data_IF_321988473058
#
_entry.id   IF_321988473058
#
_cell.length_a   1.000
_cell.length_b   1.000
_cell.length_c   1.000
_cell.angle_alpha   90.00
_cell.angle_beta   90.00
_cell.angle_gamma   90.00
#
_symmetry.space_group_name_H-M   'P 1'
#
loop_
_entity.id
_entity.type
_entity.pdbx_description
1 polymer ?
#
# COMPACT_ATOMS: atom_id res chain seq x y z
N UNK A 1 40.02 3.84 51.16
CA UNK A 1 38.56 4.04 51.12
C UNK A 1 38.47 4.48 49.61
N UNK A 2 36.83 3.78 49.68
CA UNK A 2 36.16 3.68 48.17
C UNK A 2 36.65 1.89 47.21
N UNK A 3 35.58 0.95 47.74
CA UNK A 3 35.11 -0.08 47.23
C UNK A 3 33.27 -0.79 47.31
N UNK A 4 33.15 0.72 47.58
CA UNK A 4 31.54 0.54 47.68
C UNK A 4 30.81 0.95 46.33
N UNK A 5 31.25 1.51 45.41
CA UNK A 5 30.32 1.55 44.82
C UNK A 5 30.10 1.03 43.41
N UNK A 6 31.00 -0.05 43.33
CA UNK A 6 30.79 -0.74 42.44
C UNK A 6 29.68 -1.84 42.25
N UNK A 7 29.73 -2.19 43.53
CA UNK A 7 28.70 -3.87 44.12
C UNK A 7 27.19 -3.55 44.00
N UNK A 8 27.01 -1.92 44.17
CA UNK A 8 25.73 -1.39 44.38
C UNK A 8 25.09 -1.64 42.70
N UNK A 9 26.03 -0.87 42.01
CA UNK A 9 25.54 -0.74 40.50
C UNK A 9 25.53 -2.23 39.41
N UNK A 10 26.23 -3.31 40.15
CA UNK A 10 26.20 -4.53 39.45
C UNK A 10 24.78 -5.14 40.09
N UNK A 11 24.07 -5.14 41.63
CA UNK A 11 22.88 -5.27 42.00
C UNK A 11 21.77 -4.41 40.96
N UNK A 12 21.80 -3.11 41.16
CA UNK A 12 20.77 -2.78 40.70
C UNK A 12 20.64 -3.03 38.96
N UNK A 13 21.76 -3.37 38.10
CA UNK A 13 21.52 -3.66 36.65
C UNK A 13 21.43 -5.08 37.12
N UNK A 14 21.58 -6.22 37.50
CA UNK A 14 20.96 -7.28 37.51
C UNK A 14 19.54 -7.59 37.65
N UNK A 15 18.89 -6.66 38.93
CA UNK A 15 17.35 -6.17 39.69
C UNK A 15 16.37 -5.63 37.96
N UNK A 16 17.44 -4.76 37.12
CA UNK A 16 16.19 -4.48 35.83
C UNK A 16 17.14 -5.23 34.70
N UNK A 17 18.22 -6.44 34.91
CA UNK A 17 17.65 -7.46 34.12
C UNK A 17 16.67 -8.30 34.02
N UNK A 18 15.90 -8.82 35.34
CA UNK A 18 15.65 -10.04 35.50
C UNK A 18 14.30 -9.10 35.41
N UNK A 19 14.01 -8.01 35.83
CA UNK A 19 12.57 -7.62 35.98
C UNK A 19 12.32 -7.53 33.90
N UNK A 20 13.32 -6.65 33.36
CA UNK A 20 13.16 -6.72 31.76
C UNK A 20 12.55 -8.25 31.04
N UNK A 21 13.68 -9.08 32.11
CA UNK A 21 13.54 -10.79 31.88
C UNK A 21 12.00 -11.07 32.11
N UNK A 22 11.15 -10.63 32.93
CA UNK A 22 10.15 -11.14 33.38
C UNK A 22 9.07 -10.75 32.94
N UNK A 23 8.86 -9.42 32.43
CA UNK A 23 8.20 -8.56 31.01
C UNK A 23 8.53 -9.32 30.09
N UNK A 24 9.39 -9.85 29.40
CA UNK A 24 9.46 -10.28 28.72
C UNK A 24 9.04 -11.99 28.04
N UNK A 25 9.06 -12.35 29.04
CA UNK A 25 8.44 -13.55 29.67
C UNK A 25 7.14 -13.71 29.67
N UNK A 26 6.75 -13.07 30.75
CA UNK A 26 5.23 -12.36 30.71
C UNK A 26 4.18 -12.02 29.29
N UNK A 27 4.67 -11.48 28.68
CA UNK A 27 4.74 -11.02 27.05
C UNK A 27 4.47 -12.32 26.40
N UNK A 28 5.33 -13.21 26.47
CA UNK A 28 5.62 -14.86 25.61
C UNK A 28 4.81 -14.84 26.10
N UNK A 29 4.42 -15.33 27.10
CA UNK A 29 3.27 -16.47 27.98
C UNK A 29 1.75 -16.18 28.12
N UNK A 30 1.40 -14.75 27.92
CA UNK A 30 -0.05 -14.08 27.71
C UNK A 30 -0.27 -13.81 25.77
N UNK A 31 0.99 -14.05 25.34
CA UNK A 31 0.63 -14.12 24.03
C UNK A 31 0.21 -15.91 23.53
N UNK A 32 0.98 -16.95 24.30
CA UNK A 32 0.68 -18.11 23.80
C UNK A 32 -0.57 -18.74 24.48
N UNK A 33 -1.22 -18.12 25.31
CA UNK A 33 -2.26 -18.42 26.16
C UNK A 33 -3.31 -17.88 24.97
N UNK A 34 -3.29 -16.88 24.36
CA UNK A 34 -4.50 -16.99 23.34
C UNK A 34 -4.51 -18.28 22.59
N UNK A 35 -5.95 -19.08 23.23
CA UNK A 35 -5.87 -20.41 22.23
C UNK A 35 -6.69 -19.97 20.49
N UNK A 36 -6.12 -19.68 19.78
CA UNK A 36 -5.94 -19.14 18.31
C UNK A 36 -7.60 -19.84 18.14
N UNK A 37 -8.57 -19.08 18.13
CA UNK A 37 -9.67 -19.71 17.61
C UNK A 37 -9.32 -20.03 15.77
N UNK A 38 -9.37 -21.42 15.74
CA UNK A 38 -9.36 -21.56 13.90
C UNK A 38 -10.40 -21.07 13.51
N UNK A 39 -9.94 -20.27 12.78
CA UNK A 39 -11.56 -19.74 11.39
C UNK A 39 -12.14 -20.77 11.00
N UNK A 40 -13.55 -20.27 10.63
CA UNK A 40 -13.99 -20.79 9.93
C UNK A 40 -13.37 -20.32 8.60
N UNK A 41 -13.47 -21.72 7.83
CA UNK A 41 -13.34 -21.53 6.51
C UNK A 41 -15.09 -21.53 5.37
N UNK A 42 -14.79 -20.39 4.94
CA UNK A 42 -15.56 -19.81 4.34
C UNK A 42 -15.43 -20.16 2.66
N UNK A 43 -15.90 -21.18 1.52
CA UNK A 43 -15.79 -21.54 0.16
C UNK A 43 -16.40 -20.28 -0.52
N UNK A 44 -16.34 -19.51 -0.97
CA UNK A 44 -16.12 -18.20 -1.67
C UNK A 44 -16.38 -18.18 -3.19
N UNK A 45 -15.79 -19.67 -3.87
CA UNK A 45 -16.10 -19.59 -5.24
C UNK A 45 -15.15 -18.51 -6.27
N UNK A 46 -14.21 -18.21 -5.49
CA UNK A 46 -12.83 -17.22 -5.78
C UNK A 46 -13.01 -17.56 -7.73
N UNK A 47 -12.90 -18.79 -8.46
CA UNK A 47 -12.37 -18.76 -9.93
C UNK A 47 -13.62 -18.44 -10.59
N UNK A 48 -15.16 -18.21 -9.86
CA UNK A 48 -16.31 -17.44 -10.53
C UNK A 48 -16.52 -15.75 -10.39
N UNK A 49 -15.58 -15.47 -9.66
CA UNK A 49 -15.11 -14.12 -8.62
C UNK A 49 -13.84 -13.54 -10.25
N UNK A 50 -13.15 -14.48 -10.61
CA UNK A 50 -12.24 -14.06 -11.40
C UNK A 50 -13.03 -14.22 -12.89
N UNK A 51 -14.11 -15.00 -13.23
CA UNK A 51 -14.61 -15.05 -14.02
C UNK A 51 -15.41 -14.02 -14.53
N UNK A 52 -16.20 -13.34 -13.41
CA UNK A 52 -17.23 -11.96 -13.64
C UNK A 52 -16.37 -10.86 -13.91
N UNK A 53 -14.89 -10.54 -12.85
CA UNK A 53 -14.40 -9.38 -13.36
C UNK A 53 -13.82 -9.50 -14.57
N UNK A 54 -13.52 -10.58 -15.08
CA UNK A 54 -13.02 -10.62 -16.68
C UNK A 54 -13.51 -10.19 -17.14
N UNK A 55 -15.00 -11.05 -17.35
CA UNK A 55 -16.24 -10.37 -18.19
C UNK A 55 -16.70 -8.83 -18.16
N UNK A 56 -16.27 -8.15 -16.57
CA UNK A 56 -16.79 -7.10 -16.66
C UNK A 56 -16.34 -6.13 -17.20
N UNK A 57 -14.88 -6.61 -17.08
CA UNK A 57 -13.99 -5.34 -17.43
C UNK A 57 -12.75 -5.45 -18.69
N UNK A 58 -12.03 -6.83 -19.10
CA UNK A 58 -11.01 -7.06 -19.35
C UNK A 58 -11.17 -8.09 -21.20
N UNK A 59 -12.42 -8.43 -20.90
CA UNK A 59 -12.75 -9.27 -21.97
C UNK A 59 -13.10 -8.45 -23.19
N UNK A 60 -12.99 -8.95 -24.72
CA UNK A 60 -13.26 -8.29 -25.73
C UNK A 60 -14.33 -7.42 -25.72
N UNK A 61 -15.11 -8.12 -25.52
CA UNK A 61 -16.48 -7.69 -25.42
C UNK A 61 -16.76 -7.34 -23.83
N UNK A 62 -16.50 -5.92 -23.04
CA UNK A 62 -16.94 -6.40 -21.79
C UNK A 62 -18.25 -5.53 -21.49
N UNK A 63 -18.70 -5.94 -20.27
CA UNK A 63 -20.01 -5.05 -19.94
C UNK A 63 -19.78 -4.18 -19.82
N UNK A 64 -18.69 -3.08 -19.16
CA UNK A 64 -18.39 -1.59 -18.76
C UNK A 64 -17.71 -1.35 -19.83
N UNK A 65 -17.99 -0.10 -20.80
CA UNK A 65 -16.73 0.39 -21.14
C UNK A 65 -16.02 0.96 -20.45
N UNK A 66 -15.07 1.10 -21.39
CA UNK A 66 -14.05 2.13 -21.09
C UNK A 66 -13.74 3.12 -20.21
N UNK A 67 -14.70 4.34 -20.27
CA UNK A 67 -14.96 5.50 -19.34
C UNK A 67 -15.45 5.10 -18.01
N UNK A 68 -16.41 3.87 -17.87
CA UNK A 68 -16.75 3.23 -16.90
C UNK A 68 -15.65 2.67 -16.11
N UNK A 69 -15.03 2.12 -16.64
CA UNK A 69 -13.39 1.32 -16.42
C UNK A 69 -12.52 2.27 -15.78
N UNK A 70 -12.29 3.21 -16.48
CA UNK A 70 -11.42 4.92 -15.90
C UNK A 70 -12.18 5.18 -14.67
N UNK A 71 -13.49 5.27 -14.65
CA UNK A 71 -13.85 6.14 -13.20
C UNK A 71 -13.84 4.81 -11.92
N UNK A 72 -13.81 3.81 -12.19
CA UNK A 72 -13.63 2.81 -10.97
C UNK A 72 -12.41 2.24 -10.94
N UNK A 73 -11.55 2.24 -11.47
CA UNK A 73 -10.31 1.66 -11.51
C UNK A 73 -9.33 3.24 -11.03
N UNK A 74 -10.12 4.26 -11.44
CA UNK A 74 -8.80 5.74 -11.54
C UNK A 74 -7.48 5.52 -12.54
N UNK A 75 -7.61 4.86 -13.46
CA UNK A 75 -6.48 4.90 -14.52
C UNK A 75 -6.93 4.20 -15.56
N UNK A 76 -6.58 4.49 -16.61
CA UNK A 76 -6.87 3.65 -17.83
C UNK A 76 -6.58 2.14 -18.10
N UNK A 77 -7.25 1.38 -18.43
CA UNK A 77 -7.54 -0.22 -18.73
C UNK A 77 -5.90 -0.76 -18.71
N UNK A 78 -4.90 -0.20 -19.97
CA UNK A 78 -3.83 -0.25 -20.60
C UNK A 78 -2.50 -0.48 -19.20
N UNK A 79 -2.57 0.57 -18.71
CA UNK A 79 -1.87 1.37 -17.74
C UNK A 79 -1.70 0.21 -16.26
N UNK A 80 -3.02 -0.15 -15.88
CA UNK A 80 -3.37 -1.28 -14.98
C UNK A 80 -3.39 -2.81 -15.51
N UNK A 81 -3.13 -3.10 -16.55
CA UNK A 81 -2.69 -4.70 -17.14
C UNK A 81 -1.30 -4.39 -17.18
N UNK A 82 -0.97 -3.72 -17.68
CA UNK A 82 0.67 -3.03 -17.18
C UNK A 82 1.10 -3.15 -15.63
N UNK A 83 0.40 -2.55 -14.45
CA UNK A 83 0.72 -2.72 -13.41
C UNK A 83 0.61 -4.23 -13.17
N UNK A 84 -0.63 -5.00 -13.34
CA UNK A 84 -0.75 -6.62 -13.37
C UNK A 84 -0.04 -6.94 -13.54
N UNK A 85 0.41 -7.21 -14.67
CA UNK A 85 1.69 -8.24 -15.62
C UNK A 85 3.10 -8.14 -14.90
N UNK A 86 3.75 -6.52 -14.66
CA UNK A 86 5.05 -6.41 -14.04
C UNK A 86 5.08 -7.09 -12.36
N UNK A 87 3.44 -6.89 -11.60
CA UNK A 87 3.91 -7.49 -10.51
C UNK A 87 3.33 -9.03 -10.40
N UNK A 88 2.71 -9.74 -11.26
CA UNK A 88 2.33 -10.70 -11.44
C UNK A 88 3.54 -11.72 -11.90
N UNK A 89 4.61 -10.84 -12.53
CA UNK A 89 6.29 -11.68 -13.22
C UNK A 89 7.06 -11.37 -11.29
N UNK A 90 7.22 -10.32 -11.21
CA UNK A 90 8.05 -9.93 -10.03
C UNK A 90 7.89 -10.18 -8.74
N UNK A 91 6.63 -9.80 -8.18
CA UNK A 91 6.12 -10.16 -6.69
C UNK A 91 5.21 -11.65 -6.54
N UNK A 92 6.00 -12.31 -5.95
CA UNK A 92 5.79 -13.99 -5.27
C UNK A 92 4.24 -13.65 -5.43
N UNK A 93 3.35 -13.02 -4.34
CA UNK A 93 2.29 -12.61 -3.71
C UNK A 93 1.00 -12.23 -5.04
N UNK A 94 1.55 -11.76 -6.28
CA UNK A 94 1.17 -11.61 -7.16
C UNK A 94 0.98 -12.74 -7.86
N UNK A 95 1.79 -13.83 -8.16
CA UNK A 95 1.89 -15.47 -8.94
C UNK A 95 0.33 -15.88 -8.89
N UNK A 96 0.37 -16.63 -10.14
CA UNK A 96 -0.97 -17.46 -10.04
C UNK A 96 -0.28 -18.75 -10.01
N UNK A 97 -0.61 -18.76 -8.90
CA UNK A 97 0.12 -20.44 -8.12
C UNK A 97 -1.13 -21.35 -7.90
N UNK A 98 -1.10 -22.36 -8.07
CA UNK A 98 -1.74 -23.70 -7.71
C UNK A 98 -1.57 -23.72 -5.94
N UNK A 99 -2.03 -24.26 -5.37
CA UNK A 99 -1.92 -24.42 -3.65
C UNK A 99 -1.86 -26.12 -3.75
N UNK A 100 -1.66 -26.14 -2.48
CA UNK A 100 -0.73 -27.85 -1.79
C UNK A 100 -2.29 -28.86 -2.64
N UNK A 101 -3.81 -28.58 -3.00
CA UNK A 101 -4.69 -29.17 -3.26
C UNK A 101 -4.97 -28.92 -5.34
N UNK A 102 -3.79 -28.47 -5.59
CA UNK A 102 -3.90 -28.02 -6.70
C UNK A 102 -4.65 -27.48 -7.37
N UNK A 103 -5.64 -26.47 -6.83
CA UNK A 103 -6.43 -25.64 -7.16
C UNK A 103 -5.70 -24.05 -7.22
N UNK A 104 -6.05 -23.22 -8.09
CA UNK A 104 -5.28 -21.72 -8.44
C UNK A 104 -5.93 -21.33 -7.19
N UNK A 105 -5.38 -20.25 -6.52
CA UNK A 105 -5.02 -19.24 -5.74
C UNK A 105 -6.03 -18.22 -5.95
N UNK A 106 -6.08 -16.33 -5.44
CA UNK A 106 -6.92 -15.88 -6.67
C UNK A 106 -5.78 -15.05 -7.42
N UNK A 107 -6.33 -15.07 -8.40
CA UNK A 107 -5.69 -13.85 -9.73
C UNK A 107 -5.31 -12.92 -9.80
N UNK A 108 -4.11 -12.69 -10.34
CA UNK A 108 -3.61 -11.42 -9.74
C UNK A 108 -4.94 -10.09 -10.09
N UNK A 109 -4.94 -10.14 -11.34
CA UNK A 109 -6.76 -9.13 -11.36
C UNK A 109 -7.62 -8.90 -10.43
N UNK A 110 -7.59 -10.15 -9.63
CA UNK A 110 -8.85 -10.12 -8.26
C UNK A 110 -7.69 -9.23 -6.87
N UNK A 111 -6.45 -9.27 -7.16
CA UNK A 111 -5.49 -8.89 -5.93
C UNK A 111 -5.21 -7.13 -6.45
N UNK A 112 -4.80 -6.99 -7.86
CA UNK A 112 -4.92 -5.62 -7.84
C UNK A 112 -6.05 -4.95 -8.03
N UNK A 113 -7.21 -5.56 -8.30
CA UNK A 113 -8.17 -4.60 -8.37
C UNK A 113 -8.80 -4.70 -6.89
N UNK A 114 -8.54 -5.09 -5.35
CA UNK A 114 -8.80 -5.34 -4.63
C UNK A 114 -7.77 -4.09 -3.90
N UNK A 115 -6.71 -4.27 -4.25
CA UNK A 115 -6.06 -3.21 -3.69
C UNK A 115 -6.32 -1.50 -4.57
N UNK A 116 -6.38 -1.51 -5.67
CA UNK A 116 -6.70 0.03 -6.29
C UNK A 116 -8.37 0.17 -5.82
N UNK A 117 -9.26 -0.56 -5.46
CA UNK A 117 -10.57 -0.20 -4.84
C UNK A 117 -10.38 0.42 -3.76
N UNK A 118 -9.15 -0.58 -2.88
CA UNK A 118 -9.95 0.10 -1.16
C UNK A 118 -8.65 1.67 -1.50
N UNK A 119 -7.75 1.49 -2.01
CA UNK A 119 -6.76 2.67 -2.44
C UNK A 119 -7.70 4.13 -2.84
N UNK A 120 -8.26 3.81 -4.34
CA UNK A 120 -9.37 4.96 -5.02
C UNK A 120 -11.02 4.88 -4.03
N UNK A 121 -11.44 4.41 -3.17
CA UNK A 121 -12.43 4.46 -2.47
C UNK A 121 -12.46 4.82 -1.12
N UNK A 122 -11.45 4.32 -0.16
CA UNK A 122 -11.14 4.41 1.28
C UNK A 122 -12.31 3.77 1.87
N UNK A 123 -12.85 2.72 1.08
CA UNK A 123 -13.86 1.90 1.31
C UNK A 123 -13.44 0.83 3.05
N UNK A 124 -14.21 -0.10 3.69
CA UNK A 124 -13.85 -1.04 4.43
C UNK A 124 -13.59 -2.42 3.78
N UNK A 125 -12.28 -2.85 4.28
CA UNK A 125 -11.52 -3.95 3.59
C UNK A 125 -12.81 -5.43 3.28
N UNK A 126 -13.79 -5.54 4.14
CA UNK A 126 -14.52 -6.33 3.83
C UNK A 126 -15.80 -6.01 2.24
N UNK A 127 -15.92 -5.30 2.17
CA UNK A 127 -16.69 -4.49 1.11
C UNK A 127 -16.42 -5.21 -0.52
N UNK A 128 -14.91 -6.14 -0.49
CA UNK A 128 -14.50 -6.18 -1.84
C UNK A 128 -14.70 -8.03 -1.98
N UNK A 129 -15.49 -8.16 -0.55
CA UNK A 129 -15.70 -10.40 -0.78
C UNK A 129 -16.85 -10.24 -1.70
N UNK A 130 -17.59 -9.16 -1.70
CA UNK A 130 -19.29 -9.98 -2.34
C UNK A 130 -19.03 -9.64 -3.93
N UNK A 131 -18.12 -8.83 -4.15
CA UNK A 131 -17.81 -8.61 -6.03
C UNK A 131 -16.58 -9.60 -6.28
N UNK A 132 -15.53 -9.40 -5.33
CA UNK A 132 -14.02 -9.97 -5.54
C UNK A 132 -13.67 -11.52 -5.02
N UNK A 133 -14.40 -12.02 -4.47
CA UNK A 133 -14.63 -13.08 -3.94
C UNK A 133 -13.27 -13.49 -2.59
N UNK A 134 -13.10 -12.36 -2.04
CA UNK A 134 -11.77 -12.34 -1.40
C UNK A 134 -12.03 -11.60 0.07
N UNK A 135 -11.72 -12.13 1.35
CA UNK A 135 -11.47 -11.94 2.46
C UNK A 135 -11.39 -10.63 2.99
N UNK A 136 -11.99 -10.10 4.14
CA UNK A 136 -11.34 -8.95 4.42
C UNK A 136 -9.60 -8.75 4.76
N UNK A 137 -9.42 -9.80 5.57
CA UNK A 137 -7.79 -10.10 5.87
C UNK A 137 -6.74 -10.51 4.16
N UNK A 138 -7.56 -10.67 3.43
CA UNK A 138 -6.73 -11.23 2.37
C UNK A 138 -6.54 -9.79 1.35
N UNK A 139 -7.89 -8.78 1.44
CA UNK A 139 -7.78 -7.26 0.85
C UNK A 139 -6.76 -6.51 1.06
N UNK A 140 -6.35 -6.45 2.54
CA UNK A 140 -5.32 -6.05 3.38
C UNK A 140 -4.12 -6.17 3.33
N UNK A 141 -4.34 -7.79 2.48
CA UNK A 141 -2.79 -7.83 2.41
C UNK A 141 -2.97 -7.82 0.35
N UNK A 142 -3.60 -7.87 0.20
CA UNK A 142 -3.40 -7.34 -1.32
C UNK A 142 -3.07 -6.13 -1.43
N UNK A 143 -3.88 -4.87 -0.47
CA UNK A 143 -3.34 -3.43 -0.67
C UNK A 143 -1.59 -2.99 0.01
N UNK A 144 -1.62 -4.10 1.02
CA UNK A 144 0.10 -3.84 1.43
C UNK A 144 0.92 -4.38 0.11
N UNK A 145 0.68 -5.79 0.27
CA UNK A 145 1.79 -6.20 -1.44
C UNK A 145 1.57 -5.46 -2.29
N UNK A 146 0.48 -5.10 -2.71
CA UNK A 146 0.49 -3.94 -3.56
C UNK A 146 1.33 -2.43 -3.89
N UNK A 147 1.11 -2.18 -2.54
CA UNK A 147 1.57 -0.92 -2.43
C UNK A 147 3.37 -0.87 -2.25
N UNK A 148 3.60 -1.91 -1.57
CA UNK A 148 5.03 -2.31 -2.01
C UNK A 148 5.45 -2.80 -3.33
N UNK A 149 5.03 -3.27 -3.71
CA UNK A 149 5.41 -3.63 -5.44
C UNK A 149 5.21 -2.70 -6.36
N UNK A 150 4.81 -1.85 -6.02
CA UNK A 150 4.25 -0.68 -6.72
C UNK A 150 5.71 0.40 -6.53
N UNK A 151 6.06 0.25 -5.52
CA UNK A 151 7.36 1.51 -5.01
C UNK A 151 8.38 0.48 -5.13
N UNK A 152 8.39 -0.68 -4.98
CA UNK A 152 9.92 -1.61 -5.76
C UNK A 152 9.98 -1.64 -7.11
N UNK A 153 8.67 -1.85 -8.13
CA UNK A 153 9.20 -1.73 -9.01
C UNK A 153 8.64 -0.01 -9.95
N UNK A 154 8.12 0.59 -9.35
CA UNK A 154 7.81 1.49 -9.95
C UNK A 154 7.93 3.02 -9.72
N UNK A 155 8.78 2.83 -8.07
CA UNK A 155 9.48 3.94 -7.42
C UNK A 155 10.47 4.98 -7.93
N UNK A 156 11.49 4.40 -8.62
CA UNK A 156 12.63 4.72 -9.24
C UNK A 156 11.63 5.73 -10.73
N UNK A 157 11.03 4.93 -11.28
CA UNK A 157 10.37 5.79 -12.44
C UNK A 157 9.56 7.16 -11.96
N UNK A 158 8.71 6.79 -11.14
CA UNK A 158 7.69 7.92 -10.43
C UNK A 158 8.11 8.54 -9.55
N UNK A 159 8.18 7.96 -8.22
CA UNK A 159 8.45 8.83 -6.61
C UNK A 159 9.87 8.98 -6.76
N UNK A 160 10.16 10.04 -8.03
CA UNK A 160 11.32 10.59 -8.13
C UNK A 160 11.36 12.52 -8.23
N UNK A 161 12.54 12.96 -8.27
CA UNK A 161 12.24 14.34 -8.56
C UNK A 161 12.33 14.37 -10.32
N UNK A 162 11.41 15.33 -10.75
CA UNK A 162 11.39 15.29 -12.34
C UNK A 162 12.74 15.39 -13.31
N UNK A 163 13.36 14.75 -14.34
CA UNK A 163 13.70 15.37 -14.87
C UNK A 163 13.97 16.75 -16.03
N UNK A 164 14.92 17.57 -16.44
CA UNK A 164 14.81 18.26 -17.47
C UNK A 164 13.56 17.67 -18.31
N UNK A 165 14.31 16.43 -18.78
CA UNK A 165 12.97 16.13 -20.14
C UNK A 165 11.82 15.51 -19.92
N UNK A 166 11.30 15.39 -18.13
CA UNK A 166 10.47 14.88 -18.02
C UNK A 166 9.23 16.32 -18.10
N UNK A 167 10.25 17.51 -17.90
CA UNK A 167 9.79 19.12 -17.37
C UNK A 167 9.56 19.35 -18.81
N UNK A 168 10.19 19.22 -19.86
CA UNK A 168 10.53 19.57 -20.79
C UNK A 168 8.86 18.93 -21.18
N UNK A 169 8.85 17.62 -21.54
CA UNK A 169 7.32 16.99 -22.00
C UNK A 169 6.02 17.34 -21.57
N UNK A 170 6.40 17.99 -20.69
CA UNK A 170 5.00 18.01 -19.62
C UNK A 170 4.74 19.63 -20.08
N UNK A 171 6.00 20.41 -20.58
CA UNK A 171 5.54 22.05 -20.99
C UNK A 171 4.76 22.14 -22.31
N UNK A 172 5.54 21.27 -23.15
CA UNK A 172 5.12 20.49 -24.20
C UNK A 172 3.66 20.22 -24.50
N UNK A 173 2.87 19.30 -23.80
CA UNK A 173 1.79 18.94 -23.74
C UNK A 173 1.25 20.06 -23.13
N UNK A 174 1.88 20.59 -22.21
CA UNK A 174 0.78 21.67 -21.87
C UNK A 174 0.89 22.85 -23.01
N UNK A 175 1.99 23.28 -23.89
CA UNK A 175 1.46 24.55 -24.56
C UNK A 175 0.80 23.67 -25.95
N UNK A 176 0.62 22.54 -26.62
CA UNK A 176 -0.20 21.90 -27.37
C UNK A 176 -1.88 22.02 -27.00
N UNK A 177 -1.89 22.00 -25.56
CA UNK A 177 -3.04 21.83 -25.74
C UNK A 177 -3.76 23.36 -24.85
N UNK A 178 -3.05 24.22 -25.30
CA UNK A 178 -3.51 25.96 -24.63
C UNK A 178 -3.00 26.48 -23.58
N UNK A 179 -2.07 25.91 -22.42
CA UNK A 179 -1.76 25.85 -21.31
C UNK A 179 0.17 26.67 -20.99
N UNK A 180 0.51 27.03 -21.76
CA UNK A 180 1.89 27.16 -22.27
C UNK A 180 2.07 27.72 -20.86
N UNK A 181 3.53 26.86 -20.24
CA UNK A 181 4.17 27.05 -18.63
C UNK A 181 3.84 26.02 -17.68
N UNK A 182 2.51 25.21 -17.85
CA UNK A 182 1.65 24.38 -17.22
C UNK A 182 2.43 22.98 -17.38
N UNK A 183 3.10 22.75 -16.30
CA UNK A 183 3.90 21.19 -16.03
C UNK A 183 2.43 20.36 -15.78
N UNK A 184 1.52 20.15 -14.97
CA UNK A 184 0.15 19.26 -14.97
C UNK A 184 -0.51 19.93 -13.22
N UNK A 185 -1.64 19.64 -13.43
CA UNK A 185 -2.27 19.31 -11.91
C UNK A 185 -1.34 19.37 -10.92
N UNK A 186 -1.34 20.06 -9.52
CA UNK A 186 -0.78 20.03 -8.33
C UNK A 186 -2.04 19.30 -7.64
N UNK A 187 -1.55 18.20 -6.75
CA UNK A 187 -2.10 18.03 -5.69
C UNK A 187 -1.15 18.21 -4.44
N UNK A 188 -1.61 18.18 -3.43
CA UNK A 188 -0.66 18.07 -2.23
C UNK A 188 -1.39 17.74 -0.87
N UNK A 189 -0.44 16.45 0.08
CA UNK A 189 -1.48 16.11 0.99
C UNK A 189 -0.30 16.43 2.11
N UNK A 190 -0.83 17.39 3.36
CA UNK A 190 -0.06 17.50 4.38
C UNK A 190 -0.48 16.28 5.52
N UNK A 191 1.09 16.15 5.84
CA UNK A 191 1.24 14.55 7.14
C UNK A 191 1.95 15.48 7.97
N UNK A 192 1.05 15.16 9.21
CA UNK A 192 1.86 15.70 10.63
C UNK A 192 3.20 15.09 10.76
N UNK A 193 4.08 15.11 11.24
CA UNK A 193 5.33 15.04 11.43
C UNK A 193 5.47 14.75 12.80
N UNK A 194 4.74 13.74 13.39
CA UNK A 194 4.84 13.34 14.69
C UNK A 194 5.96 13.16 15.49
N UNK A 195 6.86 12.78 15.04
CA UNK A 195 8.30 12.68 14.94
C UNK A 195 9.27 13.77 14.42
N UNK A 196 8.50 14.84 14.16
CA UNK A 196 9.95 15.60 14.24
C UNK A 196 10.82 16.27 14.76
N UNK A 197 12.25 16.00 14.62
CA UNK A 197 13.16 16.45 15.03
C UNK A 197 13.04 17.81 15.91
N UNK A 198 13.31 18.30 16.96
CA UNK A 198 12.95 19.74 17.69
C UNK A 198 13.97 20.90 16.87
N UNK A 199 15.43 20.52 16.46
CA UNK A 199 16.22 21.39 15.85
C UNK A 199 15.46 21.96 14.33
N UNK A 200 14.23 21.01 13.51
CA UNK A 200 13.45 21.08 12.49
C UNK A 200 12.29 21.49 12.81
N UNK A 201 11.61 21.75 13.92
CA UNK A 201 10.40 21.93 14.30
C UNK A 201 9.86 23.40 13.86
N UNK A 202 10.77 24.24 14.08
CA UNK A 202 10.35 25.76 13.84
C UNK A 202 10.04 25.83 12.33
N UNK A 203 10.65 25.41 11.32
CA UNK A 203 10.91 25.46 9.78
C UNK A 203 9.76 24.66 9.39
N UNK A 204 9.15 23.70 9.95
CA UNK A 204 8.61 22.65 9.25
C UNK A 204 7.19 23.33 10.06
N UNK A 205 7.18 23.80 10.96
CA UNK A 205 5.61 24.67 11.74
C UNK A 205 5.34 25.53 10.92
N UNK A 206 3.87 25.57 10.21
CA UNK A 206 3.17 26.47 10.30
C UNK A 206 1.60 26.57 9.83
N UNK A 207 0.87 27.83 10.55
CA UNK A 207 -0.16 27.81 10.88
C UNK A 207 -1.01 26.93 11.45
N UNK A 208 -0.86 25.96 11.80
CA UNK A 208 -1.39 24.34 12.10
C UNK A 208 -1.44 23.81 13.68
N UNK A 209 0.36 25.08 14.04
CA UNK A 209 0.73 24.80 15.52
C UNK A 209 1.60 23.18 15.44
N UNK A 210 1.42 22.74 14.44
CA UNK A 210 2.35 21.15 14.41
C UNK A 210 3.12 21.28 13.53
N UNK A 211 4.28 20.71 13.33
CA UNK A 211 5.52 20.53 12.04
C UNK A 211 4.15 19.59 10.93
N UNK A 212 4.40 19.78 9.31
CA UNK A 212 3.57 18.68 8.66
C UNK A 212 5.24 19.03 7.47
N UNK A 213 4.60 17.93 7.28
CA UNK A 213 5.65 17.16 5.99
C UNK A 213 4.49 17.15 4.30
N UNK A 214 5.30 18.12 3.18
CA UNK A 214 3.89 18.06 2.11
C UNK A 214 4.33 17.22 1.30
N UNK A 215 3.58 16.31 0.80
CA UNK A 215 3.80 15.72 0.22
C UNK A 215 2.72 15.97 -1.71
N UNK A 216 4.21 16.48 -2.53
CA UNK A 216 3.13 17.30 -3.70
C UNK A 216 3.47 15.98 -4.74
N UNK A 217 2.35 15.94 -5.21
CA UNK A 217 1.90 14.95 -7.13
C UNK A 217 1.99 16.21 -8.15
N UNK A 218 2.48 15.86 -9.04
CA UNK A 218 2.01 16.48 -10.56
C UNK A 218 1.72 15.73 -10.95
N UNK A 219 0.17 15.62 -11.41
CA UNK A 219 -0.62 14.99 -12.57
C UNK A 219 -0.89 15.45 -14.01
N UNK A 220 0.19 14.58 -14.19
CA UNK A 220 -0.17 15.16 -16.34
C UNK A 220 -1.50 14.41 -16.67
N UNK A 221 -1.71 15.00 -17.84
CA UNK A 221 -3.02 14.06 -18.83
C UNK A 221 -3.38 13.11 -18.67
N UNK A 222 -2.42 12.37 -18.63
CA UNK A 222 -2.32 11.08 -19.46
C UNK A 222 -2.66 9.65 -18.27
N UNK A 223 -2.87 10.19 -17.03
CA UNK A 223 -3.52 9.30 -15.91
C UNK A 223 -5.11 9.36 -15.94
#
# INVERSE_FOLDING_TARGET
MSSSSSDELEERLNEAFDDVFEDIYNNIVEAQTKKQRKRAYIERNREEGHTRLWNDYFSEDPTFPAHLFRRRFRMNKELFMRIVHRLSENVQFFQHRRDATGRYGLSPLQKCTAAIHLLGYGSAANTVDEYLRLSESTAISCLQNFTEGIIQLFGDEYLRRPTPEDLQRLLDIGEKRGFPGMVGSIDCMHWEWKNCPTAWKGQYTRGSGKPTIVLEAVASHDL
#
